data_IF_552605963360
#
_entry.id   IF_552605963360
#
_cell.length_a   1.000
_cell.length_b   1.000
_cell.length_c   1.000
_cell.angle_alpha   90.00
_cell.angle_beta   90.00
_cell.angle_gamma   90.00
#
_symmetry.space_group_name_H-M   'P 1'
#
loop_
_entity.id
_entity.type
_entity.pdbx_description
1 polymer ?
#
# COMPACT_ATOMS: atom_id res chain seq x y z
N UNK A 1 56.33 -31.90 38.12
CA UNK A 1 56.24 -30.79 39.02
C UNK A 1 55.67 -29.68 37.67
N UNK A 2 54.45 -29.76 37.51
CA UNK A 2 54.03 -28.60 36.58
C UNK A 2 52.77 -28.28 37.55
N UNK A 3 53.05 -26.90 37.31
CA UNK A 3 52.10 -25.58 37.88
C UNK A 3 51.18 -25.01 36.81
N UNK A 4 49.76 -25.26 37.59
CA UNK A 4 49.24 -25.16 36.56
C UNK A 4 48.22 -23.54 37.23
N UNK A 5 47.71 -22.24 36.50
CA UNK A 5 47.80 -21.09 36.55
C UNK A 5 46.48 -21.25 36.85
N UNK A 6 45.85 -20.49 38.00
CA UNK A 6 44.17 -19.73 38.58
C UNK A 6 43.78 -19.07 37.62
N UNK A 7 43.11 -19.25 36.93
CA UNK A 7 41.82 -18.03 36.41
C UNK A 7 40.95 -17.26 37.37
N UNK A 8 41.24 -16.15 37.21
CA UNK A 8 40.44 -15.17 37.87
C UNK A 8 38.98 -14.38 37.10
N UNK A 9 38.13 -15.03 37.90
CA UNK A 9 36.92 -14.96 37.46
C UNK A 9 36.66 -13.09 37.68
N UNK A 10 36.77 -12.38 36.41
CA UNK A 10 35.72 -11.50 36.14
C UNK A 10 34.74 -11.42 36.89
N UNK A 11 33.78 -10.32 37.35
CA UNK A 11 32.23 -10.88 37.35
C UNK A 11 31.73 -9.37 37.16
N UNK A 12 31.22 -9.47 35.69
CA UNK A 12 30.84 -8.05 34.91
C UNK A 12 29.50 -7.70 35.32
N UNK A 13 29.00 -6.22 36.34
CA UNK A 13 28.15 -6.42 36.80
C UNK A 13 27.46 -5.69 35.46
N UNK A 14 26.22 -6.19 34.70
CA UNK A 14 25.62 -5.35 34.47
C UNK A 14 24.29 -4.03 34.95
N UNK A 15 24.76 -3.12 34.02
CA UNK A 15 23.57 -2.04 34.59
C UNK A 15 22.69 -2.59 33.96
N UNK A 16 21.36 -1.76 34.69
CA UNK A 16 20.19 -1.70 34.33
C UNK A 16 19.99 -1.13 33.22
N UNK A 17 19.75 -1.39 32.05
CA UNK A 17 19.07 -0.67 30.85
C UNK A 17 18.37 0.09 30.73
N UNK A 18 18.01 1.43 31.18
CA UNK A 18 17.36 2.72 31.14
C UNK A 18 16.03 2.29 30.05
N UNK A 19 15.12 1.59 29.64
CA UNK A 19 14.34 2.08 28.71
C UNK A 19 14.08 3.80 28.67
N UNK A 20 14.56 4.43 27.92
CA UNK A 20 13.86 5.50 27.39
C UNK A 20 12.71 5.82 26.63
N UNK A 21 12.00 6.11 27.44
CA UNK A 21 10.52 6.31 26.94
C UNK A 21 10.58 7.69 25.90
N UNK A 22 10.23 6.95 24.71
CA UNK A 22 10.24 8.30 23.38
C UNK A 22 8.79 9.39 23.56
N UNK A 23 9.16 10.34 24.16
CA UNK A 23 8.36 11.53 24.63
C UNK A 23 7.91 12.13 23.58
N UNK A 24 6.55 12.03 22.63
CA UNK A 24 6.73 12.96 21.29
C UNK A 24 6.58 14.29 21.60
N UNK A 25 7.37 15.32 21.63
CA UNK A 25 7.85 16.32 21.86
C UNK A 25 7.64 16.94 20.57
N UNK A 26 6.48 17.65 19.62
CA UNK A 26 5.71 18.58 19.02
C UNK A 26 6.57 19.66 19.08
N UNK A 27 8.26 19.57 18.48
CA UNK A 27 8.73 20.95 18.42
C UNK A 27 7.82 22.44 17.38
N UNK A 28 6.85 22.79 18.49
CA UNK A 28 5.95 24.24 18.24
C UNK A 28 6.48 25.20 17.05
N UNK A 29 7.48 25.24 16.58
CA UNK A 29 8.35 26.85 15.73
C UNK A 29 7.72 26.17 14.39
N UNK A 30 8.16 24.57 14.24
CA UNK A 30 8.21 24.48 12.65
C UNK A 30 6.19 24.12 12.04
N UNK A 31 5.81 24.14 13.01
CA UNK A 31 3.95 24.15 12.26
C UNK A 31 3.61 25.41 11.55
N UNK A 32 4.76 26.75 12.07
CA UNK A 32 3.88 28.39 11.40
C UNK A 32 3.81 28.39 10.38
N UNK A 33 4.68 27.92 8.58
CA UNK A 33 4.73 27.94 8.09
C UNK A 33 3.73 26.89 7.14
N UNK A 34 3.34 25.91 7.42
CA UNK A 34 2.55 25.15 6.73
C UNK A 34 1.25 25.22 6.98
N UNK A 35 0.05 25.58 8.00
CA UNK A 35 -0.88 25.72 8.37
C UNK A 35 -2.10 26.42 7.90
N UNK A 36 -1.64 26.95 6.51
CA UNK A 36 -2.37 28.16 5.27
C UNK A 36 -2.33 27.38 3.96
N UNK A 37 -2.33 25.60 4.02
CA UNK A 37 -3.44 25.39 2.96
C UNK A 37 -4.74 25.62 2.93
N UNK A 38 -5.66 26.31 2.01
CA UNK A 38 -6.85 26.48 2.34
C UNK A 38 -7.84 25.73 1.24
N UNK A 39 -8.22 24.34 2.01
CA UNK A 39 -9.12 23.39 1.84
C UNK A 39 -10.17 24.51 1.80
N UNK A 40 -10.59 24.96 2.91
CA UNK A 40 -11.42 25.73 3.13
C UNK A 40 -12.14 26.69 2.27
N UNK A 41 -11.60 26.93 1.10
CA UNK A 41 -12.09 27.91 -0.11
C UNK A 41 -12.97 27.57 -0.96
N UNK A 42 -12.74 26.47 -0.81
CA UNK A 42 -13.24 26.01 -2.47
C UNK A 42 -14.68 25.17 -2.15
N UNK A 43 -15.56 25.00 -1.16
CA UNK A 43 -16.71 24.44 -0.83
C UNK A 43 -18.04 25.92 -0.97
N UNK A 44 -17.50 26.82 -1.05
CA UNK A 44 -18.39 27.78 -1.02
C UNK A 44 -19.19 28.38 -2.84
N UNK A 45 -18.60 27.56 -3.66
CA UNK A 45 -19.00 28.68 -5.04
C UNK A 45 -19.61 27.38 -5.63
N UNK A 46 -19.54 26.49 -5.39
CA UNK A 46 -19.78 24.98 -6.19
C UNK A 46 -21.08 24.59 -6.49
N UNK A 47 -21.92 25.02 -5.38
CA UNK A 47 -23.70 23.92 -5.26
C UNK A 47 -24.44 25.05 -6.67
N UNK A 48 -24.60 25.11 -7.48
CA UNK A 48 -25.62 25.69 -8.57
C UNK A 48 -24.37 24.78 -10.05
N UNK A 49 -23.47 23.78 -10.42
CA UNK A 49 -23.05 23.39 -11.27
C UNK A 49 -23.20 22.04 -11.65
N UNK A 50 -23.78 21.65 -10.08
CA UNK A 50 -23.53 20.10 -10.15
C UNK A 50 -24.32 19.03 -10.95
N UNK A 51 -25.55 19.54 -11.38
CA UNK A 51 -26.19 18.73 -11.99
C UNK A 51 -25.52 18.18 -13.05
N UNK A 52 -25.60 19.27 -14.08
CA UNK A 52 -25.04 19.53 -15.32
C UNK A 52 -23.55 18.66 -16.01
N UNK A 53 -22.76 18.37 -14.51
CA UNK A 53 -21.40 18.87 -14.72
C UNK A 53 -21.57 17.33 -13.87
N UNK A 54 -22.12 16.45 -13.90
CA UNK A 54 -22.19 14.75 -13.34
C UNK A 54 -22.19 14.37 -14.37
N UNK A 55 -23.67 14.84 -15.14
CA UNK A 55 -23.81 13.80 -16.26
C UNK A 55 -22.71 14.18 -17.08
N UNK A 56 -22.05 15.36 -17.40
CA UNK A 56 -20.78 15.56 -18.21
C UNK A 56 -19.93 14.72 -18.48
N UNK A 57 -19.48 14.15 -16.66
CA UNK A 57 -18.43 13.75 -16.39
C UNK A 57 -18.86 11.79 -16.47
N UNK A 58 -20.05 11.48 -16.32
CA UNK A 58 -20.14 10.09 -16.48
C UNK A 58 -20.37 9.68 -17.97
N UNK A 59 -20.83 10.68 -19.11
CA UNK A 59 -21.04 10.76 -20.23
C UNK A 59 -19.15 10.47 -20.96
N UNK A 60 -18.41 11.35 -20.49
CA UNK A 60 -17.10 10.96 -20.42
C UNK A 60 -16.75 9.60 -20.18
N UNK A 61 -16.46 9.39 -19.04
CA UNK A 61 -16.63 8.44 -18.44
C UNK A 61 -17.18 6.95 -18.94
N UNK A 62 -18.24 6.94 -19.73
CA UNK A 62 -18.92 6.18 -20.35
C UNK A 62 -18.10 5.52 -22.02
N UNK A 63 -16.88 6.51 -22.68
CA UNK A 63 -16.55 6.32 -23.83
C UNK A 63 -15.55 5.27 -23.37
N UNK A 64 -14.67 5.12 -22.05
CA UNK A 64 -14.04 4.07 -21.69
C UNK A 64 -14.62 2.52 -21.85
N UNK A 65 -15.88 2.22 -22.27
CA UNK A 65 -16.25 1.04 -22.58
C UNK A 65 -16.67 1.12 -24.17
N UNK A 66 -15.50 0.55 -24.63
CA UNK A 66 -15.83 0.25 -26.06
C UNK A 66 -16.52 -0.34 -27.09
N UNK A 67 -16.90 -1.82 -26.01
CA UNK A 67 -17.99 -2.47 -26.56
C UNK A 67 -19.03 -2.71 -25.18
N UNK A 68 -20.36 -2.67 -24.85
CA UNK A 68 -21.21 -3.78 -24.20
C UNK A 68 -22.15 -4.05 -24.50
N UNK A 69 -22.34 -5.18 -24.44
CA UNK A 69 -23.78 -5.85 -24.98
C UNK A 69 -23.75 -7.38 -23.80
N UNK A 70 -24.92 -7.33 -23.58
CA UNK A 70 -25.10 -8.24 -22.52
C UNK A 70 -25.72 -9.22 -23.10
N UNK A 71 -26.42 -9.71 -24.23
CA UNK A 71 -27.27 -10.50 -25.12
C UNK A 71 -25.61 -11.20 -25.93
N UNK A 72 -24.92 -10.51 -25.99
CA UNK A 72 -23.76 -11.25 -26.92
C UNK A 72 -23.04 -12.30 -25.95
N UNK A 73 -23.33 -14.00 -26.49
CA UNK A 73 -23.01 -14.63 -25.70
C UNK A 73 -21.37 -15.05 -25.71
N UNK A 74 -20.71 -14.77 -26.25
CA UNK A 74 -19.19 -14.46 -26.08
C UNK A 74 -18.62 -13.09 -25.54
N UNK A 75 -18.85 -12.37 -26.05
CA UNK A 75 -18.08 -10.54 -25.59
C UNK A 75 -19.57 -10.33 -24.93
N UNK A 76 -19.07 -9.88 -23.74
CA UNK A 76 -20.18 -8.60 -23.18
C UNK A 76 -20.08 -7.21 -22.60
N UNK A 77 -18.42 -7.44 -22.64
CA UNK A 77 -17.76 -5.90 -22.09
C UNK A 77 -16.19 -6.04 -22.80
N UNK A 78 -16.18 -4.51 -23.36
CA UNK A 78 -14.77 -4.40 -23.59
C UNK A 78 -14.45 -3.41 -23.02
N UNK A 79 -13.87 -2.77 -22.16
CA UNK A 79 -13.50 -1.29 -21.36
C UNK A 79 -12.02 -1.09 -21.43
N UNK A 80 -11.43 -0.01 -21.53
CA UNK A 80 -10.27 0.48 -21.63
C UNK A 80 -10.17 1.11 -19.89
N UNK A 81 -9.05 0.79 -19.62
CA UNK A 81 -8.96 1.53 -18.44
C UNK A 81 -7.78 2.45 -18.39
N UNK A 82 -7.39 3.78 -17.42
CA UNK A 82 -6.83 4.97 -17.51
C UNK A 82 -6.58 5.09 -15.85
N UNK A 83 -5.14 5.27 -15.14
CA UNK A 83 -5.09 5.19 -13.94
C UNK A 83 -4.41 6.65 -14.11
N UNK A 84 -4.46 8.14 -13.16
CA UNK A 84 -2.83 8.89 -13.22
C UNK A 84 -3.25 9.02 -11.76
N UNK A 85 -1.99 9.40 -11.51
CA UNK A 85 -1.81 10.13 -9.75
C UNK A 85 -0.44 10.95 -9.77
N UNK A 86 -0.91 12.26 -9.89
CA UNK A 86 0.22 13.19 -9.97
C UNK A 86 -0.17 13.49 -8.55
N UNK A 87 1.12 13.86 -7.71
CA UNK A 87 1.36 14.38 -6.31
C UNK A 87 2.73 15.60 -6.68
N UNK A 88 2.63 16.65 -5.45
CA UNK A 88 3.99 17.07 -5.13
C UNK A 88 4.17 16.98 -3.49
N UNK A 89 5.57 16.76 -3.15
CA UNK A 89 5.67 16.80 -1.58
C UNK A 89 6.31 17.74 -1.91
N UNK A 90 6.61 18.23 -0.29
CA UNK A 90 7.73 19.52 0.69
C UNK A 90 7.88 18.30 1.68
N UNK A 91 9.14 17.78 1.75
CA UNK A 91 9.62 17.19 3.20
C UNK A 91 10.58 18.80 3.63
N UNK A 92 10.31 18.82 4.90
CA UNK A 92 11.67 19.19 5.86
C UNK A 92 11.54 18.66 6.94
N UNK A 93 13.52 18.47 7.11
CA UNK A 93 13.58 17.23 8.34
C UNK A 93 14.73 18.01 9.09
N UNK A 94 15.22 17.84 10.35
CA UNK A 94 16.34 17.48 10.80
C UNK A 94 17.43 17.31 9.92
N UNK A 95 17.82 16.70 9.02
CA UNK A 95 18.44 16.22 8.56
C UNK A 95 18.65 16.46 6.84
N UNK A 96 17.70 17.11 6.36
CA UNK A 96 17.30 17.83 5.15
C UNK A 96 16.14 18.31 4.63
N UNK A 97 16.45 18.43 3.83
CA UNK A 97 14.76 18.78 2.71
C UNK A 97 14.42 18.52 1.45
N UNK A 98 13.28 18.00 0.96
CA UNK A 98 13.72 17.70 -0.49
C UNK A 98 12.03 18.27 -1.09
N UNK A 99 11.77 18.67 -1.75
CA UNK A 99 10.68 19.36 -2.35
C UNK A 99 10.45 18.65 -4.73
N UNK A 100 9.06 18.00 -4.60
CA UNK A 100 9.38 17.35 -5.94
C UNK A 100 7.72 17.49 -6.59
N UNK A 101 7.40 17.54 -7.65
CA UNK A 101 6.51 16.53 -8.28
C UNK A 101 6.37 15.41 -8.98
N UNK A 102 5.85 14.50 -8.86
CA UNK A 102 5.79 12.73 -9.18
C UNK A 102 4.60 12.30 -9.87
N UNK A 103 5.12 12.28 -11.14
CA UNK A 103 3.65 11.23 -11.68
C UNK A 103 3.76 9.69 -11.14
N UNK A 104 3.03 10.17 -9.91
CA UNK A 104 2.76 8.71 -8.71
C UNK A 104 2.68 7.03 -9.61
N UNK A 105 1.93 7.20 -10.53
CA UNK A 105 1.27 5.81 -11.06
C UNK A 105 0.35 6.59 -12.74
N UNK A 106 1.21 6.21 -13.61
CA UNK A 106 0.77 6.53 -14.93
C UNK A 106 0.50 5.41 -15.82
N UNK A 107 -1.09 4.73 -15.87
CA UNK A 107 -1.44 3.39 -16.22
C UNK A 107 -2.39 3.66 -16.96
N UNK A 108 -2.48 2.69 -17.72
CA UNK A 108 -3.52 2.20 -18.96
C UNK A 108 -3.43 0.71 -19.08
N UNK A 109 -5.00 0.26 -19.79
CA UNK A 109 -4.88 -1.38 -20.16
C UNK A 109 -6.52 -1.59 -19.93
N UNK A 110 -6.73 -2.36 -20.16
CA UNK A 110 -8.33 -2.94 -21.03
C UNK A 110 -8.83 -4.10 -19.69
N UNK A 111 -10.29 -3.84 -19.52
CA UNK A 111 -10.63 -5.42 -19.17
C UNK A 111 -11.72 -6.05 -20.42
N UNK A 112 -12.05 -7.13 -20.24
CA UNK A 112 -12.71 -7.70 -20.96
C UNK A 112 -13.23 -8.69 -20.35
N UNK A 113 -15.06 -8.50 -20.96
CA UNK A 113 -15.86 -9.91 -19.87
C UNK A 113 -16.58 -10.74 -20.67
N UNK A 114 -16.22 -12.37 -20.48
CA UNK A 114 -16.52 -12.85 -21.54
C UNK A 114 -17.43 -14.31 -21.26
N UNK A 115 -18.55 -15.37 -21.78
CA UNK A 115 -18.97 -16.06 -21.03
C UNK A 115 -19.71 -15.56 -20.11
N UNK A 116 -21.11 -14.73 -20.06
CA UNK A 116 -21.77 -14.40 -19.07
C UNK A 116 -21.15 -13.31 -17.95
N UNK A 117 -19.63 -13.33 -18.36
CA UNK A 117 -19.26 -12.22 -17.14
C UNK A 117 -18.75 -13.68 -16.57
N UNK A 118 -18.32 -14.38 -16.77
CA UNK A 118 -17.72 -15.52 -15.91
C UNK A 118 -15.89 -15.46 -16.53
N UNK A 119 -15.37 -15.48 -17.20
CA UNK A 119 -14.25 -15.04 -17.58
C UNK A 119 -13.83 -13.27 -17.61
N UNK A 120 -12.84 -12.99 -16.94
CA UNK A 120 -12.17 -11.44 -16.50
C UNK A 120 -11.04 -11.74 -17.30
N UNK A 121 -10.32 -10.84 -18.31
CA UNK A 121 -9.44 -10.77 -18.74
C UNK A 121 -8.78 -9.54 -18.67
N UNK A 122 -7.75 -8.70 -18.15
CA UNK A 122 -7.19 -7.76 -18.00
C UNK A 122 -5.86 -7.56 -18.07
N UNK A 123 -5.24 -6.45 -18.64
CA UNK A 123 -4.10 -6.23 -18.79
C UNK A 123 -3.64 -4.43 -18.43
N UNK A 124 -2.90 -4.20 -17.76
CA UNK A 124 -2.55 -2.97 -17.00
C UNK A 124 -1.02 -2.59 -17.33
N UNK A 125 -0.86 -1.45 -18.14
CA UNK A 125 0.91 -1.47 -18.39
C UNK A 125 1.23 0.00 -17.73
N UNK A 126 2.00 0.22 -16.97
CA UNK A 126 2.68 1.43 -16.36
C UNK A 126 3.71 2.05 -17.65
N UNK A 127 3.47 3.83 -17.94
CA UNK A 127 4.66 4.10 -17.89
C UNK A 127 5.28 4.88 -17.36
N UNK A 128 6.87 5.50 -17.49
CA UNK A 128 6.90 5.98 -16.04
C UNK A 128 6.93 7.54 -16.09
N UNK A 129 7.71 7.36 -15.01
CA UNK A 129 7.93 8.97 -14.49
C UNK A 129 7.62 10.05 -15.56
N UNK A 130 7.33 11.40 -16.11
CA UNK A 130 7.25 12.24 -17.12
C UNK A 130 6.68 11.65 -18.13
N UNK A 131 6.16 10.55 -18.48
CA UNK A 131 5.76 9.69 -19.91
C UNK A 131 7.13 9.52 -20.64
N UNK A 132 8.13 9.84 -20.52
CA UNK A 132 9.33 9.46 -21.39
C UNK A 132 9.08 8.32 -21.65
N UNK A 133 9.08 6.73 -21.09
CA UNK A 133 8.57 6.05 -21.74
C UNK A 133 7.33 5.07 -21.85
N UNK A 134 6.60 5.19 -22.37
CA UNK A 134 5.09 4.84 -22.80
C UNK A 134 5.29 3.39 -22.08
N UNK A 135 5.84 2.41 -22.22
CA UNK A 135 6.04 0.96 -21.89
C UNK A 135 7.05 1.05 -20.26
N UNK A 136 6.89 0.44 -19.42
CA UNK A 136 7.83 0.84 -18.52
C UNK A 136 7.16 -0.41 -17.61
N UNK A 137 6.65 -1.37 -17.86
CA UNK A 137 6.02 -2.13 -17.02
C UNK A 137 5.30 -3.23 -17.04
N UNK A 138 4.95 -4.54 -17.35
CA UNK A 138 3.14 -5.25 -16.96
C UNK A 138 2.96 -5.27 -15.88
N UNK A 139 1.80 -4.10 -15.08
CA UNK A 139 1.43 -4.31 -13.69
C UNK A 139 0.69 -5.66 -13.83
N UNK A 140 -0.53 -5.75 -14.19
CA UNK A 140 -1.67 -6.67 -13.82
C UNK A 140 -2.05 -7.30 -15.76
N UNK A 141 -1.64 -8.11 -15.62
CA UNK A 141 -2.20 -9.49 -16.72
C UNK A 141 -2.57 -10.72 -16.42
N UNK A 142 -4.01 -11.14 -16.55
CA UNK A 142 -4.58 -12.21 -15.67
C UNK A 142 -6.05 -12.63 -16.35
N UNK A 143 -6.21 -13.49 -17.00
CA UNK A 143 -7.28 -14.17 -16.91
C UNK A 143 -8.00 -14.64 -15.26
N UNK A 144 -9.21 -14.08 -15.10
CA UNK A 144 -9.62 -14.63 -13.80
C UNK A 144 -11.16 -15.27 -14.45
N UNK A 145 -11.35 -16.78 -13.63
CA UNK A 145 -12.70 -17.37 -13.99
C UNK A 145 -13.35 -17.55 -12.79
N UNK A 146 -14.61 -16.91 -12.82
CA UNK A 146 -15.78 -16.64 -12.12
C UNK A 146 -16.77 -17.67 -12.14
N UNK A 147 -16.26 -18.99 -11.64
CA UNK A 147 -18.06 -20.05 -12.62
C UNK A 147 -19.59 -19.88 -11.45
N UNK A 148 -19.03 -19.02 -10.27
CA UNK A 148 -20.43 -18.54 -9.53
C UNK A 148 -19.52 -17.56 -8.76
N UNK A 149 -20.54 -16.79 -8.04
CA UNK A 149 -20.54 -15.84 -7.18
C UNK A 149 -19.21 -16.19 -5.97
N UNK A 150 -19.23 -17.25 -5.59
CA UNK A 150 -18.54 -17.38 -4.16
C UNK A 150 -16.98 -17.99 -4.21
N UNK A 151 -17.00 -17.97 -5.72
CA UNK A 151 -15.25 -19.16 -6.29
C UNK A 151 -14.86 -17.75 -7.41
N UNK A 152 -13.78 -17.39 -6.93
CA UNK A 152 -12.47 -16.73 -8.33
C UNK A 152 -11.47 -17.16 -8.53
N UNK A 153 -11.15 -18.10 -9.63
CA UNK A 153 -9.82 -18.34 -9.53
C UNK A 153 -9.34 -17.72 -10.81
N UNK A 154 -8.03 -17.09 -10.77
CA UNK A 154 -7.43 -16.35 -11.07
C UNK A 154 -5.55 -16.87 -11.66
N UNK A 155 -5.29 -16.78 -12.32
CA UNK A 155 -3.93 -17.64 -13.73
C UNK A 155 -3.36 -15.78 -14.15
N UNK A 156 -2.24 -15.25 -13.98
CA UNK A 156 -1.34 -14.91 -14.77
C UNK A 156 -0.72 -13.89 -13.76
N UNK A 157 -0.35 -12.68 -14.18
CA UNK A 157 0.79 -11.56 -13.32
C UNK A 157 -0.38 -10.63 -12.34
N UNK A 158 -0.54 -10.76 -10.99
CA UNK A 158 -0.99 -10.69 -10.23
C UNK A 158 -0.59 -10.25 -8.29
N UNK A 159 -1.31 -9.55 -8.05
CA UNK A 159 -1.28 -9.48 -6.72
C UNK A 159 -0.90 -9.99 -5.58
N UNK A 160 -0.49 -10.67 -4.85
CA UNK A 160 -0.11 -11.55 -4.03
C UNK A 160 -1.06 -11.32 -3.05
N UNK A 161 -2.32 -12.37 -2.32
CA UNK A 161 -2.71 -12.69 -1.65
C UNK A 161 -2.54 -12.10 -0.06
N UNK A 162 -2.38 -11.31 0.32
CA UNK A 162 -1.93 -10.61 1.79
C UNK A 162 -2.33 -9.14 1.92
N UNK A 163 -2.29 -8.54 3.29
CA UNK A 163 -2.74 -7.59 3.59
C UNK A 163 -4.41 -6.77 3.28
N UNK A 164 -5.65 -7.03 3.88
CA UNK A 164 -6.81 -7.19 2.79
C UNK A 164 -6.82 -5.46 2.56
N UNK A 165 -6.32 -4.57 3.54
CA UNK A 165 -6.49 -3.28 3.00
C UNK A 165 -5.54 -2.09 2.08
N UNK A 166 -3.94 -2.21 2.68
CA UNK A 166 -2.77 -1.46 2.45
C UNK A 166 -2.64 -2.07 1.01
N UNK A 167 -2.66 -3.57 1.03
CA UNK A 167 -2.31 -3.67 -0.70
C UNK A 167 -3.08 -4.46 -1.52
N UNK A 168 -4.00 -5.05 -1.08
CA UNK A 168 -5.60 -5.57 -1.86
C UNK A 168 -6.16 -4.91 -2.42
N UNK A 169 -6.70 -4.08 -1.56
CA UNK A 169 -7.66 -2.04 -2.05
C UNK A 169 -6.74 -1.82 -2.68
N UNK A 170 -7.63 -1.16 -3.73
CA UNK A 170 -6.81 -0.24 -5.05
C UNK A 170 -6.68 0.72 -4.37
N UNK A 171 -5.67 1.49 -4.79
CA UNK A 171 -5.17 2.92 -4.30
C UNK A 171 -5.41 3.92 -4.57
N UNK A 172 -6.89 3.82 -6.11
CA UNK A 172 -7.99 5.24 -6.33
C UNK A 172 -8.58 5.46 -4.96
N UNK A 173 -9.49 3.99 -4.19
CA UNK A 173 -10.06 4.15 -3.03
C UNK A 173 -9.17 4.75 -1.77
N UNK A 174 -7.78 4.63 -1.97
CA UNK A 174 -6.54 5.04 -0.59
C UNK A 174 -7.13 6.10 -0.28
N UNK A 175 -7.26 6.73 1.35
CA UNK A 175 -6.95 8.30 0.98
C UNK A 175 -5.93 8.53 1.18
N UNK A 176 -5.10 7.99 1.41
CA UNK A 176 -3.71 8.88 1.98
C UNK A 176 -2.88 8.53 0.48
N UNK A 177 -1.90 9.42 0.70
CA UNK A 177 -0.95 9.69 -0.42
C UNK A 177 -0.01 8.27 -1.18
N UNK A 178 -0.08 7.40 -0.06
CA UNK A 178 1.29 6.11 0.10
C UNK A 178 0.83 5.11 1.31
N UNK A 179 0.78 3.97 0.35
CA UNK A 179 1.10 2.78 1.78
C UNK A 179 1.73 3.49 3.03
N UNK A 180 1.43 2.95 4.19
CA UNK A 180 1.85 2.33 5.58
C UNK A 180 3.39 2.48 4.96
N UNK A 181 3.78 2.70 5.93
CA UNK A 181 5.80 2.23 6.13
C UNK A 181 6.13 1.24 6.45
N UNK A 182 5.27 0.52 7.22
CA UNK A 182 5.37 -1.32 7.10
C UNK A 182 5.33 -1.53 5.90
N UNK A 183 3.95 -1.46 5.54
CA UNK A 183 3.89 -2.00 4.08
C UNK A 183 5.15 -1.97 3.15
N UNK A 184 5.23 -0.89 2.94
CA UNK A 184 6.40 -0.83 2.05
C UNK A 184 7.52 -0.96 2.67
N UNK A 185 7.71 -1.17 4.19
CA UNK A 185 8.72 -2.39 4.45
C UNK A 185 8.81 -3.27 3.86
N UNK A 186 7.89 -4.24 3.78
CA UNK A 186 7.63 -5.22 2.66
C UNK A 186 8.56 -5.54 1.89
N UNK A 187 8.10 -4.65 0.99
CA UNK A 187 8.44 -4.49 -0.46
C UNK A 187 7.36 -5.84 -1.40
N UNK A 188 7.06 -6.08 -0.94
CA UNK A 188 6.01 -7.08 -1.74
C UNK A 188 5.41 -6.52 -3.23
N UNK A 189 5.68 -7.81 -4.45
CA UNK A 189 6.08 -7.10 -5.73
C UNK A 189 4.52 -8.02 -6.26
N UNK A 190 4.28 -7.57 -7.50
CA UNK A 190 3.08 -8.99 -8.22
C UNK A 190 4.13 -9.80 -8.77
N UNK A 191 3.44 -11.05 -9.01
CA UNK A 191 3.95 -12.06 -9.93
C UNK A 191 3.01 -12.89 -10.51
N UNK A 192 3.92 -13.24 -11.18
CA UNK A 192 3.06 -14.75 -12.19
C UNK A 192 2.44 -15.62 -11.42
N UNK A 193 1.41 -15.93 -10.91
CA UNK A 193 0.38 -16.36 -9.93
C UNK A 193 -0.66 -17.32 -10.72
N UNK A 194 -0.98 -18.66 -9.71
CA UNK A 194 -2.53 -19.57 -9.64
C UNK A 194 -2.60 -18.81 -8.30
N UNK A 195 -3.92 -18.20 -8.31
CA UNK A 195 -4.64 -17.81 -7.00
C UNK A 195 -6.15 -18.00 -6.90
N UNK A 196 -6.78 -18.63 -5.68
CA UNK A 196 -8.04 -19.29 -5.34
C UNK A 196 -8.72 -18.44 -4.37
N UNK A 197 -9.30 -18.19 -4.69
CA UNK A 197 -10.81 -16.78 -3.92
C UNK A 197 -12.25 -17.32 -3.49
N UNK A 198 -12.71 -17.54 -2.56
CA UNK A 198 -13.65 -18.28 -2.05
C UNK A 198 -14.64 -17.62 -1.06
N UNK A 199 -16.01 -17.94 -0.74
CA UNK A 199 -16.58 -17.77 0.46
C UNK A 199 -17.42 -18.36 0.66
N UNK A 200 -17.99 -18.64 1.84
CA UNK A 200 -18.89 -19.50 2.23
C UNK A 200 -20.20 -18.77 3.59
N UNK A 201 -21.11 -17.93 3.01
CA UNK A 201 -21.74 -17.02 4.08
C UNK A 201 -21.06 -15.70 4.06
N UNK A 202 -20.73 -15.73 5.44
CA UNK A 202 -19.71 -14.80 5.88
C UNK A 202 -18.06 -14.95 6.08
N UNK A 203 -17.74 -16.09 5.89
CA UNK A 203 -16.63 -16.75 6.20
C UNK A 203 -15.94 -16.52 4.59
N UNK A 204 -14.79 -16.06 4.05
CA UNK A 204 -14.04 -16.02 3.54
C UNK A 204 -12.48 -16.35 3.35
N UNK A 205 -12.17 -17.46 2.27
CA UNK A 205 -10.74 -17.96 2.16
C UNK A 205 -10.03 -17.55 1.05
N UNK A 206 -8.70 -17.90 1.00
CA UNK A 206 -8.02 -17.31 -0.24
C UNK A 206 -6.97 -18.43 -0.26
N UNK A 207 -6.54 -18.31 -1.26
CA UNK A 207 -4.97 -18.97 -1.00
C UNK A 207 -4.24 -18.98 -2.90
N UNK A 208 -2.89 -19.36 -2.84
CA UNK A 208 -1.94 -18.87 -3.94
C UNK A 208 -0.65 -19.32 -4.25
N UNK A 209 -0.26 -19.74 -5.20
CA UNK A 209 0.97 -19.53 -5.74
C UNK A 209 1.44 -18.73 -6.47
N UNK A 210 2.51 -18.36 -6.36
CA UNK A 210 3.43 -17.58 -6.67
C UNK A 210 4.87 -17.56 -7.50
N UNK A 211 5.20 -16.95 -8.92
CA UNK A 211 6.50 -17.53 -8.36
C UNK A 211 7.61 -16.53 -8.09
N UNK A 212 8.40 -17.35 -7.50
CA UNK A 212 9.77 -15.74 -6.85
C UNK A 212 10.45 -14.99 -7.99
N UNK A 213 10.58 -15.68 -8.93
CA UNK A 213 10.80 -14.77 -10.47
C UNK A 213 10.17 -13.28 -10.24
N UNK A 214 11.26 -12.43 -9.78
CA UNK A 214 10.84 -11.27 -10.01
C UNK A 214 11.88 -10.52 -10.96
N UNK A 215 11.69 -10.39 -12.07
CA UNK A 215 12.92 -10.07 -13.54
C UNK A 215 13.57 -8.72 -12.51
N UNK A 216 14.87 -9.09 -12.92
CA UNK A 216 15.72 -7.99 -12.30
C UNK A 216 15.44 -6.71 -12.83
N UNK A 217 15.37 -5.82 -12.09
CA UNK A 217 15.07 -4.35 -12.39
C UNK A 217 16.80 -3.74 -12.88
N UNK A 218 16.56 -3.82 -14.24
CA UNK A 218 18.05 -3.54 -14.71
C UNK A 218 17.82 -1.98 -15.13
N UNK A 219 17.43 -0.97 -13.90
CA UNK A 219 17.60 0.40 -13.92
C UNK A 219 16.77 0.94 -13.92
N UNK A 220 15.40 1.28 -13.19
CA UNK A 220 14.49 1.90 -12.82
C UNK A 220 14.42 2.27 -11.44
N UNK A 221 13.65 2.64 -10.72
CA UNK A 221 12.81 2.77 -9.67
C UNK A 221 11.68 2.12 -9.50
N UNK A 222 11.68 0.63 -10.28
CA UNK A 222 10.59 -0.03 -10.84
C UNK A 222 9.91 -1.04 -9.59
N UNK A 223 9.04 -0.88 -9.08
CA UNK A 223 8.38 -1.88 -8.24
C UNK A 223 7.68 -2.54 -8.59
N UNK A 224 7.73 -2.53 -10.14
CA UNK A 224 6.81 -3.12 -11.21
C UNK A 224 7.37 -4.25 -11.71
N UNK A 225 8.83 -4.95 -11.53
CA UNK A 225 9.30 -5.98 -12.36
C UNK A 225 8.79 -5.33 -14.25
N UNK A 226 9.75 -5.91 -14.68
CA UNK A 226 9.97 -5.58 -16.22
C UNK A 226 8.69 -6.07 -16.72
N UNK A 227 7.88 -6.10 -18.21
CA UNK A 227 7.01 -6.52 -18.53
C UNK A 227 6.86 -8.13 -18.70
N UNK A 228 7.77 -8.98 -17.90
CA UNK A 228 7.50 -10.49 -18.31
C UNK A 228 6.80 -11.05 -17.16
N UNK A 229 5.92 -12.15 -17.22
CA UNK A 229 5.37 -13.09 -16.64
C UNK A 229 6.14 -13.66 -15.98
N UNK A 230 7.73 -13.55 -15.70
CA UNK A 230 8.66 -14.48 -14.64
C UNK A 230 8.49 -15.88 -15.18
N UNK A 231 9.65 -16.51 -15.10
CA UNK A 231 9.60 -18.47 -14.79
C UNK A 231 9.54 -18.44 -13.66
N UNK A 232 9.88 -19.64 -13.43
CA UNK A 232 9.90 -20.66 -12.15
C UNK A 232 11.07 -21.08 -11.62
N UNK A 233 12.18 -19.93 -12.40
CA UNK A 233 13.49 -20.42 -11.74
C UNK A 233 13.90 -20.13 -10.58
N UNK A 234 13.34 -18.74 -9.83
CA UNK A 234 13.55 -18.16 -8.29
C UNK A 234 12.83 -19.28 -7.23
N UNK A 235 12.09 -19.92 -7.59
CA UNK A 235 11.78 -20.94 -6.02
C UNK A 235 9.95 -20.38 -6.54
N UNK A 236 9.37 -20.67 -5.31
CA UNK A 236 7.61 -20.25 -5.49
C UNK A 236 7.94 -19.69 -3.55
N UNK A 237 6.26 -19.22 -3.99
CA UNK A 237 5.92 -18.27 -2.76
C UNK A 237 4.15 -19.03 -2.64
N UNK A 238 3.94 -19.17 -1.49
CA UNK A 238 2.09 -19.43 -1.61
C UNK A 238 1.91 -18.62 -0.47
N UNK A 239 0.57 -18.39 -0.66
CA UNK A 239 -0.58 -17.41 0.31
C UNK A 239 -1.24 -17.94 0.69
N UNK A 240 -1.75 -17.91 1.94
CA UNK A 240 -3.43 -18.81 2.70
C UNK A 240 -3.84 -17.56 3.16
N UNK A 241 -5.06 -17.05 3.56
CA UNK A 241 -5.73 -16.28 4.26
C UNK A 241 -7.46 -16.43 4.19
N UNK A 242 -7.74 -15.89 5.52
CA UNK A 242 -9.03 -16.64 5.76
C UNK A 242 -10.03 -15.19 6.50
N UNK A 243 -10.54 -15.25 6.57
CA UNK A 243 -11.42 -13.82 7.64
C UNK A 243 -13.13 -14.11 7.79
N UNK A 244 -13.76 -13.40 8.31
CA UNK A 244 -14.96 -13.32 8.64
C UNK A 244 -15.54 -12.17 8.18
N UNK A 245 -16.86 -11.97 7.77
CA UNK A 245 -17.42 -10.22 7.58
C UNK A 245 -18.55 -10.92 8.45
N UNK A 246 -18.58 -9.76 9.55
CA UNK A 246 -19.90 -9.56 10.22
C UNK A 246 -20.44 -8.66 10.66
N UNK A 247 -20.77 -7.46 9.16
CA UNK A 247 -21.57 -6.92 8.73
C UNK A 247 -22.63 -7.33 9.16
N UNK A 248 -23.36 -7.95 8.71
CA UNK A 248 -24.79 -8.65 9.04
C UNK A 248 -25.30 -8.78 10.91
N UNK A 249 -24.13 -9.49 11.32
CA UNK A 249 -24.35 -9.53 12.82
C UNK A 249 -23.99 -8.29 13.95
N UNK A 250 -23.42 -7.24 13.36
CA UNK A 250 -23.56 -5.82 13.75
C UNK A 250 -24.03 -5.03 13.20
N UNK A 251 -24.74 -5.33 12.24
CA UNK A 251 -25.79 -4.23 11.59
C UNK A 251 -24.59 -2.62 11.04
N UNK A 252 -23.61 -3.55 10.30
CA UNK A 252 -22.52 -2.58 9.55
C UNK A 252 -22.32 -2.46 8.10
N UNK A 253 -21.85 -1.26 7.63
CA UNK A 253 -21.73 -1.62 6.27
C UNK A 253 -20.32 -2.51 5.78
N UNK A 254 -19.52 -2.66 6.62
CA UNK A 254 -18.84 -3.39 6.67
C UNK A 254 -18.01 -4.09 7.66
N UNK A 255 -18.09 -4.88 8.49
CA UNK A 255 -17.28 -5.74 9.60
C UNK A 255 -16.51 -6.67 9.07
N UNK A 256 -14.93 -6.56 8.56
CA UNK A 256 -14.17 -7.49 8.41
C UNK A 256 -13.41 -8.04 9.48
N UNK A 257 -12.88 -8.83 9.78
CA UNK A 257 -11.64 -9.71 9.91
C UNK A 257 -10.95 -10.83 9.74
N UNK A 258 -9.63 -10.68 9.02
CA UNK A 258 -9.02 -11.14 8.21
C UNK A 258 -7.89 -11.56 8.75
N UNK A 259 -7.14 -12.92 8.65
CA UNK A 259 -5.62 -12.93 8.31
C UNK A 259 -5.32 -13.73 7.36
N UNK A 260 -3.79 -13.14 7.08
CA UNK A 260 -3.43 -13.70 6.07
C UNK A 260 -1.77 -13.95 6.38
N UNK A 261 -1.64 -15.10 5.66
CA UNK A 261 0.36 -15.58 5.57
C UNK A 261 0.53 -15.91 4.14
N UNK A 262 2.02 -15.16 3.62
CA UNK A 262 2.80 -15.09 2.72
C UNK A 262 4.26 -15.84 2.77
N UNK A 263 4.48 -16.93 2.52
CA UNK A 263 5.50 -17.58 2.48
C UNK A 263 6.56 -18.08 1.03
N UNK A 264 7.73 -17.36 0.95
CA UNK A 264 8.52 -17.35 0.35
C UNK A 264 9.43 -18.54 0.13
N UNK A 265 9.52 -19.67 -0.41
CA UNK A 265 10.29 -20.63 -0.74
C UNK A 265 11.79 -19.86 -1.10
N UNK A 266 12.70 -19.40 -0.76
CA UNK A 266 13.96 -18.62 -1.11
C UNK A 266 15.09 -19.59 -1.07
N UNK A 267 15.55 -19.82 -2.60
CA UNK A 267 17.11 -20.51 -2.61
C UNK A 267 18.15 -19.78 -3.14
N UNK A 268 19.08 -19.75 -2.64
CA UNK A 268 20.06 -18.96 -2.23
C UNK A 268 20.98 -18.07 -3.51
N UNK A 269 20.41 -17.15 -3.70
CA UNK A 269 20.50 -15.93 -4.91
C UNK A 269 19.46 -15.44 -5.04
N UNK A 270 18.28 -15.91 -4.78
CA UNK A 270 17.54 -15.91 -5.36
C UNK A 270 16.30 -14.35 -5.25
N UNK A 271 15.44 -13.87 -5.62
CA UNK A 271 14.83 -13.13 -5.37
C UNK A 271 13.51 -13.42 -5.08
N UNK A 272 12.76 -12.88 -3.81
CA UNK A 272 11.73 -13.33 -2.93
C UNK A 272 10.58 -12.37 -3.94
N UNK A 273 9.48 -13.24 -3.45
CA UNK A 273 7.82 -12.09 -3.63
C UNK A 273 8.09 -10.49 -3.34
N UNK A 274 8.86 -10.43 -2.02
CA UNK A 274 9.24 -9.30 -1.43
C UNK A 274 10.34 -9.54 -0.57
N UNK A 275 10.80 -8.83 0.92
CA UNK A 275 11.95 -9.04 1.28
C UNK A 275 12.35 -9.85 2.10
N UNK A 276 11.09 -10.73 2.13
CA UNK A 276 10.86 -11.88 3.86
C UNK A 276 10.39 -13.04 2.87
N UNK A 277 10.93 -14.36 4.05
CA UNK A 277 10.36 -15.40 3.87
C UNK A 277 9.17 -15.44 3.92
N UNK A 278 8.89 -14.94 5.13
CA UNK A 278 7.48 -15.32 5.91
C UNK A 278 6.71 -14.00 6.49
N UNK A 279 5.58 -13.58 5.90
CA UNK A 279 5.05 -12.51 5.79
C UNK A 279 3.69 -12.52 6.80
N UNK A 280 3.19 -12.30 7.82
CA UNK A 280 1.55 -12.79 8.34
C UNK A 280 1.14 -11.03 8.38
N UNK A 281 -0.03 -10.87 7.95
CA UNK A 281 -0.83 -9.89 8.26
C UNK A 281 -2.31 -10.40 8.99
N UNK A 282 -2.87 -9.38 9.92
CA UNK A 282 -4.35 -9.31 10.29
C UNK A 282 -4.89 -7.71 10.10
N UNK A 283 -6.32 -7.99 9.35
CA UNK A 283 -6.59 -6.66 9.17
C UNK A 283 -8.14 -6.63 9.90
N UNK A 284 -8.53 -5.74 10.73
CA UNK A 284 -9.65 -5.41 11.22
C UNK A 284 -9.88 -4.05 10.39
N UNK A 285 -11.56 -4.27 9.80
CA UNK A 285 -11.53 -2.90 8.72
C UNK A 285 -13.42 -2.92 9.47
N UNK A 286 -14.02 -2.00 9.85
CA UNK A 286 -15.11 -1.55 10.59
C UNK A 286 -15.56 -0.28 8.99
N UNK A 287 -16.41 -0.25 8.69
CA UNK A 287 -17.45 1.31 8.08
C UNK A 287 -18.55 1.22 8.93
N UNK A 288 -19.19 2.27 9.13
CA UNK A 288 -20.35 2.78 9.64
C UNK A 288 -21.10 3.85 8.66
N UNK A 289 -22.37 3.94 8.54
CA UNK A 289 -22.28 5.32 7.73
C UNK A 289 -21.11 6.27 7.06
N UNK A 290 -20.74 6.93 8.03
CA UNK A 290 -19.40 8.47 7.71
C UNK A 290 -18.22 8.06 7.83
N UNK A 291 -18.34 6.80 8.77
CA UNK A 291 -17.16 6.68 9.28
C UNK A 291 -16.74 5.61 9.31
N UNK A 292 -15.37 5.16 9.18
CA UNK A 292 -14.58 4.18 9.01
C UNK A 292 -13.20 3.56 9.81
N UNK A 293 -13.15 3.02 9.97
CA UNK A 293 -11.52 2.20 10.72
C UNK A 293 -11.15 1.24 10.25
N UNK A 294 -9.52 1.73 10.04
CA UNK A 294 -8.92 0.51 9.68
C UNK A 294 -7.71 0.21 10.58
N UNK A 295 -7.48 -1.07 10.91
CA UNK A 295 -5.96 -1.88 11.91
C UNK A 295 -5.79 -2.73 10.74
N UNK A 296 -4.37 -2.27 10.45
CA UNK A 296 -3.92 -3.31 9.90
C UNK A 296 -2.29 -4.00 10.46
N UNK A 297 -1.99 -4.68 10.77
CA UNK A 297 -0.79 -5.29 11.85
C UNK A 297 0.03 -6.26 10.60
N UNK A 298 1.12 -6.54 10.63
CA UNK A 298 2.07 -7.09 9.82
C UNK A 298 2.97 -7.67 10.88
N UNK A 299 3.85 -8.70 10.61
CA UNK A 299 5.06 -9.03 11.21
C UNK A 299 5.55 -9.99 9.80
N UNK A 300 6.76 -9.95 10.12
CA UNK A 300 7.79 -10.55 9.24
C UNK A 300 8.82 -10.98 9.08
N UNK A 301 9.66 -12.35 8.47
CA UNK A 301 10.84 -12.84 9.52
C UNK A 301 11.43 -13.14 8.11
N UNK A 302 12.66 -13.99 8.22
CA UNK A 302 13.24 -14.51 7.12
C UNK A 302 13.95 -13.77 6.20
N UNK A 303 14.39 -12.37 6.67
CA UNK A 303 14.88 -11.54 5.80
C UNK A 303 16.60 -11.60 5.98
N UNK A 304 17.13 -11.01 4.93
CA UNK A 304 18.62 -10.69 4.61
C UNK A 304 19.31 -10.31 6.26
N UNK A 305 20.79 -10.49 6.54
CA UNK A 305 21.19 -9.46 7.22
C UNK A 305 21.26 -7.53 7.42
N UNK A 306 20.42 -7.35 6.45
CA UNK A 306 20.09 -6.00 6.16
C UNK A 306 18.97 -5.89 6.29
N UNK A 307 17.62 -7.16 6.49
CA UNK A 307 16.74 -6.65 6.13
C UNK A 307 16.15 -8.01 7.86
N UNK A 308 16.73 -7.79 9.20
CA UNK A 308 16.20 -8.35 10.00
C UNK A 308 14.86 -8.04 10.53
N UNK A 309 14.05 -9.20 10.96
CA UNK A 309 12.68 -8.92 11.35
C UNK A 309 12.11 -8.14 11.69
N UNK A 310 10.51 -7.86 11.07
CA UNK A 310 10.34 -6.49 11.18
C UNK A 310 8.90 -6.52 11.78
N UNK A 311 8.48 -6.00 12.44
CA UNK A 311 6.91 -5.75 12.85
C UNK A 311 5.84 -4.31 13.11
N UNK A 312 4.81 -4.48 12.55
CA UNK A 312 4.15 -2.77 12.70
C UNK A 312 2.60 -3.34 13.03
N UNK A 313 1.93 -1.93 12.58
CA UNK A 313 0.59 -1.69 12.46
C UNK A 313 0.46 -0.36 12.25
N UNK A 314 -1.02 -0.08 11.70
CA UNK A 314 -1.31 1.29 11.18
C UNK A 314 -3.04 0.97 11.46
N UNK A 315 -3.03 2.18 12.16
CA UNK A 315 -4.05 2.20 12.63
C UNK A 315 -5.00 3.96 11.89
N UNK A 316 -5.92 3.79 10.79
CA UNK A 316 -6.68 4.56 9.93
C UNK A 316 -8.25 4.51 10.03
N UNK A 317 -8.07 6.23 11.15
CA UNK A 317 -9.98 6.42 11.09
C UNK A 317 -9.91 7.00 9.58
N UNK A 318 -11.46 7.40 9.26
CA UNK A 318 -11.81 7.89 8.16
C UNK A 318 -13.48 9.12 8.54
N UNK A 319 -13.31 9.89 8.00
CA UNK A 319 -14.92 10.28 8.63
C UNK A 319 -15.26 11.49 7.24
N UNK A 320 -16.47 10.95 6.43
CA UNK A 320 -16.92 11.51 5.20
C UNK A 320 -17.75 13.51 6.36
N UNK A 321 -17.07 14.06 6.01
CA UNK A 321 -17.15 15.65 6.53
C UNK A 321 -18.72 15.45 5.66
N UNK A 322 -18.95 15.74 4.33
CA UNK A 322 -19.42 15.84 3.70
C UNK A 322 -19.86 14.42 2.50
N UNK A 323 -20.50 14.08 2.80
CA UNK A 323 -20.50 12.56 1.88
C UNK A 323 -20.72 13.42 0.68
N UNK A 324 -20.02 12.22 0.30
CA UNK A 324 -19.43 11.75 -1.29
C UNK A 324 -18.99 13.19 -2.05
N UNK A 325 -18.10 14.24 -1.01
CA UNK A 325 -17.86 15.36 -1.54
C UNK A 325 -16.51 15.35 -0.44
N UNK A 326 -16.22 15.26 0.64
CA UNK A 326 -15.00 15.71 1.36
C UNK A 326 -15.18 14.64 2.44
N UNK A 327 -13.93 13.73 2.13
CA UNK A 327 -13.30 13.04 3.38
C UNK A 327 -12.13 13.40 4.05
N UNK A 328 -12.12 13.47 5.69
CA UNK A 328 -11.17 13.25 5.89
C UNK A 328 -10.52 11.81 6.65
N UNK A 329 -9.15 12.19 6.59
CA UNK A 329 -8.08 11.06 7.51
C UNK A 329 -7.33 11.21 8.24
N UNK A 330 -7.02 9.98 9.09
CA UNK A 330 -5.71 10.23 9.91
C UNK A 330 -5.30 8.84 9.81
N UNK A 331 -4.08 8.58 10.05
CA UNK A 331 -3.15 7.59 9.85
C UNK A 331 -1.86 7.52 10.76
N UNK A 332 -2.41 6.95 12.12
CA UNK A 332 -0.55 6.64 12.90
C UNK A 332 -0.29 5.35 12.29
N UNK A 333 0.82 5.53 12.18
CA UNK A 333 1.82 3.73 11.72
C UNK A 333 2.84 4.05 12.93
N UNK A 334 3.24 2.66 13.31
CA UNK A 334 4.20 1.99 13.72
C UNK A 334 4.93 0.85 13.18
N UNK A 335 6.19 1.06 13.26
CA UNK A 335 6.90 -0.05 12.88
C UNK A 335 8.07 -0.41 14.11
N UNK A 336 9.10 -1.49 13.89
CA UNK A 336 9.66 -1.98 14.76
C UNK A 336 10.86 -3.09 13.95
N UNK A 337 11.93 -3.08 14.59
CA UNK A 337 13.06 -4.22 13.71
C UNK A 337 13.90 -4.63 14.90
N UNK A 338 13.99 -6.24 14.50
CA UNK A 338 14.71 -6.64 15.90
C UNK A 338 16.28 -6.67 15.51
N UNK A 339 16.75 -5.72 14.86
CA UNK A 339 18.31 -5.34 14.00
C UNK A 339 17.63 -3.78 14.31
N UNK A 340 19.30 -2.72 14.32
CA UNK A 340 19.16 -1.62 14.91
C UNK A 340 19.22 -0.82 13.23
N UNK A 341 18.99 -1.51 12.63
CA UNK A 341 18.73 -0.63 10.76
C UNK A 341 17.71 -1.40 10.10
N UNK A 342 17.21 -2.30 10.45
CA UNK A 342 15.88 -2.91 10.08
C UNK A 342 14.96 -2.07 9.61
N UNK A 343 14.50 -0.90 9.73
CA UNK A 343 13.50 -0.44 9.37
C UNK A 343 13.75 0.62 8.64
N UNK A 344 13.24 1.09 7.44
CA UNK A 344 13.65 1.88 5.83
C UNK A 344 12.69 2.82 6.29
N UNK A 345 12.96 4.07 5.84
CA UNK A 345 12.34 5.18 5.77
C UNK A 345 11.02 5.57 4.68
N UNK A 346 10.20 6.23 4.42
CA UNK A 346 9.82 6.06 3.13
C UNK A 346 10.40 6.81 1.85
N UNK A 347 10.64 5.71 0.98
CA UNK A 347 11.67 5.94 0.25
C UNK A 347 11.55 7.21 -0.87
N UNK A 348 10.13 7.61 -0.94
CA UNK A 348 9.76 8.77 -1.92
C UNK A 348 10.03 10.09 -1.25
N UNK A 349 10.28 10.15 0.19
CA UNK A 349 10.54 12.09 0.23
C UNK A 349 11.20 11.87 1.41
N UNK A 350 11.24 11.00 2.91
CA UNK A 350 11.81 10.65 3.87
C UNK A 350 13.71 10.86 3.44
N UNK A 351 13.48 9.89 2.65
CA UNK A 351 14.98 8.82 2.08
C UNK A 351 15.60 10.63 1.01
N UNK A 352 14.71 10.96 0.43
CA UNK A 352 15.52 12.19 -0.50
C UNK A 352 15.76 13.29 0.43
N UNK A 353 15.20 13.59 1.80
CA UNK A 353 15.50 14.71 2.55
C UNK A 353 16.50 13.70 3.79
N UNK A 354 17.13 12.99 3.51
CA UNK A 354 18.11 12.63 4.34
C UNK A 354 18.19 11.52 5.16
N UNK A 355 16.89 11.06 5.44
CA UNK A 355 16.71 9.86 6.41
C UNK A 355 17.19 8.71 5.85
N UNK A 356 17.82 8.24 7.02
CA UNK A 356 18.78 6.83 7.15
C UNK A 356 17.61 5.63 7.59
N UNK A 357 18.27 4.40 8.02
CA UNK A 357 17.95 3.35 8.10
C UNK A 357 17.96 3.06 9.81
N UNK A 358 16.77 3.09 10.41
CA UNK A 358 16.60 2.70 12.12
C UNK A 358 15.94 1.48 12.42
N UNK A 359 15.73 1.23 13.97
CA UNK A 359 15.24 0.51 14.05
C UNK A 359 13.36 0.30 14.81
N UNK A 360 12.94 1.71 15.08
CA UNK A 360 12.17 1.67 15.18
C UNK A 360 11.57 3.80 14.83
N UNK A 361 9.84 3.21 14.09
CA UNK A 361 9.51 4.44 13.34
C UNK A 361 7.97 4.65 13.65
N UNK A 362 7.56 6.04 13.79
CA UNK A 362 6.29 6.27 14.43
C UNK A 362 6.29 7.48 13.26
N UNK A 363 4.70 7.59 12.90
CA UNK A 363 4.00 8.30 11.77
C UNK A 363 3.16 8.97 12.20
N UNK A 364 2.96 9.78 11.96
CA UNK A 364 0.99 10.14 12.41
C UNK A 364 0.38 11.63 10.68
N UNK A 365 -0.21 10.66 10.43
CA UNK A 365 -0.34 11.26 8.72
C UNK A 365 -2.05 12.10 9.51
N UNK A 366 -2.40 13.44 9.03
CA UNK A 366 -3.47 14.00 8.73
C UNK A 366 -3.93 14.49 7.28
N UNK A 367 -4.88 14.09 6.80
CA UNK A 367 -5.58 14.92 5.36
C UNK A 367 -7.03 14.12 5.20
N UNK A 368 -6.91 15.07 3.75
CA UNK A 368 -8.45 14.73 3.24
C UNK A 368 -8.55 14.81 1.78
N UNK A 369 -9.94 14.24 1.26
CA UNK A 369 -9.69 14.23 -0.43
C UNK A 369 -11.36 15.10 -0.23
N UNK A 370 -11.36 15.28 -1.75
CA UNK A 370 -12.44 16.25 -2.65
C UNK A 370 -12.40 15.40 -3.22
N UNK A 371 -14.06 14.68 -3.24
CA UNK A 371 -14.13 14.07 -4.29
C UNK A 371 -14.79 14.99 -6.19
N UNK A 372 -14.50 15.31 -6.64
CA UNK A 372 -15.11 15.70 -7.96
C UNK A 372 -16.05 14.90 -8.61
N UNK A 373 -15.62 13.82 -8.84
CA UNK A 373 -16.47 12.65 -9.36
C UNK A 373 -16.20 10.71 -9.05
N UNK A 374 -16.57 11.06 -7.47
CA UNK A 374 -16.08 9.97 -6.27
C UNK A 374 -14.48 9.33 -6.50
N UNK A 375 -13.92 8.16 -6.76
CA UNK A 375 -12.63 7.50 -7.06
C UNK A 375 -12.23 8.02 -7.78
N UNK A 376 -13.10 8.35 -8.95
CA UNK A 376 -12.72 8.01 -10.72
C UNK A 376 -11.94 9.83 -10.92
N UNK A 377 -12.36 10.66 -10.32
CA UNK A 377 -11.66 12.26 -10.25
C UNK A 377 -11.60 12.72 -8.53
N UNK A 378 -10.45 12.91 -8.21
CA UNK A 378 -10.31 13.62 -6.85
C UNK A 378 -8.84 14.15 -6.60
N UNK A 379 -9.14 15.06 -5.73
CA UNK A 379 -8.03 15.98 -5.19
C UNK A 379 -7.66 15.32 -3.66
N UNK A 380 -6.14 15.06 -3.37
CA UNK A 380 -5.88 14.91 -1.54
C UNK A 380 -4.87 15.97 -0.97
N UNK A 381 -5.08 16.44 -0.24
CA UNK A 381 -3.93 16.99 0.64
C UNK A 381 -3.77 16.89 1.89
N UNK A 382 -2.56 16.81 2.11
CA UNK A 382 -2.25 15.99 3.35
C UNK A 382 -0.70 16.43 4.15
N UNK A 383 -0.66 15.98 5.09
CA UNK A 383 0.79 16.06 6.36
C UNK A 383 0.97 15.05 6.70
N UNK A 384 1.89 14.41 6.55
CA UNK A 384 3.00 13.53 7.84
C UNK A 384 4.18 13.25 8.50
N UNK A 385 3.65 13.40 9.69
CA UNK A 385 5.32 13.87 10.48
C UNK A 385 5.41 12.41 10.77
N UNK A 386 6.61 12.11 10.69
CA UNK A 386 7.69 11.11 10.79
C UNK A 386 8.71 11.08 11.91
N UNK A 387 9.15 10.26 12.93
CA UNK A 387 9.94 9.78 13.88
C UNK A 387 10.64 8.44 13.29
N UNK A 388 11.58 8.62 12.90
CA UNK A 388 12.68 7.28 12.72
C UNK A 388 14.08 7.42 13.87
N UNK A 389 13.76 6.22 14.29
CA UNK A 389 14.61 6.07 15.70
C UNK A 389 16.35 5.01 15.39
N UNK A 390 17.14 4.72 16.36
CA UNK A 390 17.69 4.19 16.37
C UNK A 390 18.29 4.44 17.74
N UNK A 391 18.08 2.73 18.44
CA UNK A 391 18.42 2.57 20.00
C UNK A 391 19.45 3.37 20.68
N UNK A 392 20.54 3.02 19.94
CA UNK A 392 21.97 3.22 19.94
C UNK A 392 23.04 4.57 19.64
N UNK A 393 22.41 5.27 18.93
CA UNK A 393 22.29 6.47 18.21
C UNK A 393 21.66 7.23 17.95
N UNK A 394 20.29 7.44 18.11
CA UNK A 394 19.47 8.48 18.42
C UNK A 394 18.79 8.87 16.96
N UNK A 395 18.23 9.55 16.93
CA UNK A 395 17.12 10.06 15.69
C UNK A 395 17.88 10.32 14.62
N UNK A 396 17.24 9.14 13.39
CA UNK A 396 17.76 9.28 12.35
C UNK A 396 16.90 9.71 11.06
N UNK A 397 15.86 9.83 11.68
CA UNK A 397 14.86 11.40 10.95
C UNK A 397 13.58 11.54 11.71
N UNK A 398 13.93 13.06 11.72
CA UNK A 398 12.28 13.82 12.38
C UNK A 398 12.00 14.97 11.64
N UNK A 399 10.99 14.54 11.03
CA UNK A 399 10.30 15.70 9.53
C UNK A 399 9.28 15.67 9.68
N UNK A 400 8.39 16.50 9.02
CA UNK A 400 7.28 16.48 8.45
C UNK A 400 7.00 16.96 6.75
N UNK A 401 6.36 16.17 6.15
CA UNK A 401 5.87 16.11 4.87
C UNK A 401 4.60 16.54 4.48
N UNK A 402 4.28 17.54 3.52
CA UNK A 402 3.19 18.24 3.46
C UNK A 402 3.26 17.44 1.72
N UNK A 403 2.06 17.13 1.45
CA UNK A 403 1.21 16.59 0.23
C UNK A 403 0.29 17.13 -0.54
N UNK A 404 0.47 17.12 -1.22
CA UNK A 404 -0.71 17.49 -2.44
C UNK A 404 -0.85 16.79 -4.13
N UNK A 405 -2.00 16.33 -4.19
CA UNK A 405 -2.20 16.09 -5.55
C UNK A 405 -3.71 15.38 -6.14
N UNK A 406 -3.44 14.89 -7.00
CA UNK A 406 -4.33 14.85 -8.22
C UNK A 406 -4.85 13.24 -8.87
N UNK A 407 -5.79 12.41 -8.24
CA UNK A 407 -5.90 11.32 -8.90
C UNK A 407 -6.93 10.88 -9.88
N UNK A 408 -6.94 10.57 -11.15
CA UNK A 408 -8.02 10.10 -11.98
C UNK A 408 -7.90 8.79 -12.49
N UNK A 409 -9.18 8.34 -12.89
CA UNK A 409 -9.10 6.73 -13.42
C UNK A 409 -10.58 6.41 -14.07
N UNK A 410 -10.31 5.73 -14.98
CA UNK A 410 -11.99 5.31 -16.19
C UNK A 410 -11.66 3.94 -16.52
#
# INVERSE_FOLDING_TARGET
>A
MNTIPRNHFRKTTTAPQTRRTTTFNLNRNRLSHFLAIPILGLATSAVKGEQDSAETFDSLWSRASLYKDETNPILQEFKLRGRYHGQVHAAEAEQGDNSDWEDRRSRFGFDAKLFEKQIEIRADFQSNDGFKDIYDGLVDAYLRWKPNKQLSVTIGKTKPLIGAYDWLESTNSQPTFERSQIFNQLSVNRATALTVEGSSGSFIWQSGVYSNDTPSNTGGSGSFGDGEFGDLNGGVSYSIGFGYDFKEQLGTDKALLRFDWLHSDREAGDTVLGRYDDIISSTFWLKQDRAALVIEAFHATGGTAADTDVYGFFVQPTYDLVPDKIQLVGRYTYSASDGPTGIRPQGRYETLAGALTGDTYHALYLGGQYFIHGDKLKLLAGAEYSLLGQSDTGDRYDGITALAGLRLSF
#
